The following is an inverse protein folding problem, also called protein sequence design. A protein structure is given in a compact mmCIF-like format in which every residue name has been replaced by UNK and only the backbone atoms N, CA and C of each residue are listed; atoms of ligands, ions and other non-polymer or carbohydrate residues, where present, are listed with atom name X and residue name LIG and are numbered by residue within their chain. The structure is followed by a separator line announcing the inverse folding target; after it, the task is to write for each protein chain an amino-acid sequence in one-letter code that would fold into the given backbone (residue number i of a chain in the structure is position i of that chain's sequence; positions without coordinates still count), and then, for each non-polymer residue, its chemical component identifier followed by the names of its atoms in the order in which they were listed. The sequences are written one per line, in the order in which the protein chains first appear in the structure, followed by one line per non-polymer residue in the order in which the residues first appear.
data_IF_800029206472
#
_entry.id   IF_800029206472
#
_cell.length_a   1.000
_cell.length_b   1.000
_cell.length_c   1.000
_cell.angle_alpha   90.00
_cell.angle_beta   90.00
_cell.angle_gamma   90.00
#
_symmetry.space_group_name_H-M   'P 1'
#
loop_
_entity.id
_entity.type
_entity.pdbx_description
1 polymer ?
#
# COMPACT_ATOMS: atom_id res chain seq x y z
N UNK A 1 -29.58 -16.56 0.16
CA UNK A 1 -29.50 -15.44 0.59
C UNK A 1 -27.96 -15.35 1.53
N UNK A 2 -26.62 -16.26 0.79
CA UNK A 2 -25.62 -16.02 1.66
C UNK A 2 -25.06 -14.52 1.23
N UNK A 3 -24.81 -13.76 2.49
CA UNK A 3 -24.17 -12.32 2.72
C UNK A 3 -23.12 -12.48 2.17
N UNK A 4 -23.14 -11.39 1.34
CA UNK A 4 -21.09 -11.08 0.74
C UNK A 4 -20.50 -10.77 1.84
N UNK A 5 -20.73 -9.88 2.50
CA UNK A 5 -20.08 -9.47 3.46
C UNK A 5 -19.03 -10.14 4.54
N UNK A 6 -18.89 -11.74 4.04
CA UNK A 6 -18.06 -12.72 5.01
C UNK A 6 -16.98 -12.40 3.75
N UNK A 7 -16.89 -12.11 2.69
CA UNK A 7 -15.69 -12.27 1.85
C UNK A 7 -14.45 -11.31 2.32
N UNK A 8 -14.93 -9.86 2.45
CA UNK A 8 -14.30 -9.05 2.88
C UNK A 8 -13.55 -8.42 3.75
N UNK A 9 -14.19 -9.48 5.10
CA UNK A 9 -13.41 -9.17 6.14
C UNK A 9 -11.81 -9.88 6.15
N UNK A 10 -10.55 -9.44 5.61
CA UNK A 10 -9.46 -9.50 6.25
C UNK A 10 -9.47 -10.52 7.33
N UNK A 11 -9.03 -11.66 7.45
CA UNK A 11 -8.30 -12.20 8.61
C UNK A 11 -7.66 -11.13 9.52
N UNK A 12 -7.76 -10.90 11.43
CA UNK A 12 -7.04 -10.41 11.64
C UNK A 12 -5.74 -10.18 11.54
N UNK A 13 -4.69 -11.02 11.04
CA UNK A 13 -3.68 -11.53 11.25
C UNK A 13 -3.11 -11.44 10.01
N UNK A 14 -3.89 -10.57 7.99
CA UNK A 14 -3.59 -10.43 7.28
C UNK A 14 -3.22 -9.40 6.95
N UNK A 15 -1.59 -9.13 6.23
CA UNK A 15 -0.82 -8.46 5.99
C UNK A 15 -1.73 -7.20 5.14
N UNK A 16 -1.72 -6.06 5.55
CA UNK A 16 -2.56 -4.78 4.05
C UNK A 16 -2.13 -5.42 2.58
N UNK A 17 -0.33 -5.72 2.60
CA UNK A 17 -0.05 -5.56 1.51
C UNK A 17 -1.23 -7.33 0.56
N UNK A 18 -0.79 -8.33 1.38
CA UNK A 18 -1.67 -9.69 1.11
C UNK A 18 -3.44 -9.12 0.30
N UNK A 19 -3.89 -8.43 1.61
CA UNK A 19 -5.40 -7.59 1.49
C UNK A 19 -5.22 -6.98 -0.14
N UNK A 20 -4.47 -5.72 -0.34
CA UNK A 20 -4.16 -5.25 -2.09
C UNK A 20 -3.90 -6.09 -3.08
N UNK A 21 -2.95 -6.98 -2.73
CA UNK A 21 -2.70 -8.14 -3.74
C UNK A 21 -3.95 -8.97 -4.18
N UNK A 22 -5.24 -9.58 -3.21
CA UNK A 22 -6.26 -9.84 -3.51
C UNK A 22 -7.30 -9.22 -4.46
N UNK A 23 -7.14 -7.92 -3.61
CA UNK A 23 -8.27 -6.59 -4.57
C UNK A 23 -7.81 -6.41 -5.49
N UNK A 24 -6.43 -6.64 -5.97
CA UNK A 24 -6.14 -6.60 -7.56
C UNK A 24 -6.29 -7.06 -8.25
N UNK A 25 -6.25 -8.45 -8.15
CA UNK A 25 -6.71 -10.08 -8.57
C UNK A 25 -8.04 -10.02 -8.95
N UNK A 26 -8.98 -9.54 -7.76
CA UNK A 26 -10.66 -9.13 -7.78
C UNK A 26 -10.84 -8.15 -8.95
N UNK A 27 -9.48 -7.40 -9.57
CA UNK A 27 -10.22 -6.33 -10.36
C UNK A 27 -10.33 -4.75 -9.95
N UNK A 28 -10.46 -4.70 -8.32
CA UNK A 28 -10.43 -3.39 -7.78
C UNK A 28 -8.92 -2.59 -8.35
N UNK A 29 -9.24 -0.55 -8.33
CA UNK A 29 -8.62 -0.29 -8.69
C UNK A 29 -7.66 0.21 -7.41
N UNK A 30 -7.00 0.53 -7.39
CA UNK A 30 -5.72 1.05 -5.68
C UNK A 30 -6.78 1.76 -4.65
N UNK A 31 -7.28 2.76 -5.33
CA UNK A 31 -8.64 3.60 -4.86
C UNK A 31 -9.59 2.90 -4.02
N UNK A 32 -10.25 2.03 -5.12
CA UNK A 32 -11.53 1.13 -4.32
C UNK A 32 -11.09 0.43 -3.42
N UNK A 33 -9.99 0.41 -3.60
CA UNK A 33 -9.23 -1.26 -2.62
C UNK A 33 -9.08 -0.52 -1.21
N UNK A 34 -8.50 0.66 -1.54
CA UNK A 34 -8.02 1.46 -0.37
C UNK A 34 -9.80 2.18 0.93
N UNK A 35 -10.97 2.34 -0.22
CA UNK A 35 -12.33 2.76 0.39
C UNK A 35 -12.54 1.43 1.16
N UNK A 36 -12.69 0.31 0.27
CA UNK A 36 -13.08 -0.87 1.01
C UNK A 36 -12.51 -1.34 2.14
N UNK A 37 -11.29 -1.43 2.27
CA UNK A 37 -10.34 -1.38 3.26
C UNK A 37 -10.86 -0.04 4.37
N UNK A 38 -11.00 0.59 4.42
CA UNK A 38 -11.17 2.22 5.53
C UNK A 38 -13.12 1.78 5.65
N UNK A 39 -13.58 1.10 5.03
CA UNK A 39 -15.21 0.95 5.27
C UNK A 39 -14.87 -0.64 5.93
N UNK A 40 -14.41 -1.52 5.64
CA UNK A 40 -14.31 -2.23 6.27
C UNK A 40 -13.57 -2.23 8.06
N UNK A 41 -13.11 -1.29 8.21
CA UNK A 41 -12.21 -0.87 9.43
C UNK A 41 -13.13 0.33 10.14
N UNK A 42 -14.27 0.47 9.69
CA UNK A 42 -15.40 1.51 9.98
C UNK A 42 -14.35 2.61 10.38
N UNK A 43 -13.28 3.06 9.64
CA UNK A 43 -12.79 4.45 9.65
C UNK A 43 -12.82 5.14 8.82
N UNK A 44 -13.10 7.00 8.78
CA UNK A 44 -12.96 7.37 7.72
C UNK A 44 -11.33 7.75 7.65
N UNK A 45 -11.14 8.09 5.71
CA UNK A 45 -9.88 8.49 5.07
C UNK A 45 -9.30 9.70 5.85
N UNK A 46 -9.75 10.60 6.67
CA UNK A 46 -9.52 11.13 7.60
C UNK A 46 -8.96 10.88 8.82
N UNK A 47 -9.94 9.83 9.44
CA UNK A 47 -8.99 9.77 10.51
C UNK A 47 -8.04 8.40 10.13
N UNK A 48 -7.73 7.73 9.57
CA UNK A 48 -6.84 6.71 9.23
C UNK A 48 -5.66 7.64 8.59
N UNK A 49 -5.98 8.87 7.71
CA UNK A 49 -4.63 9.84 7.80
C UNK A 49 -4.33 10.44 9.18
N UNK A 50 -4.88 11.26 10.05
CA UNK A 50 -4.39 11.32 11.18
C UNK A 50 -3.53 10.20 11.72
N UNK A 51 -4.57 9.15 12.14
CA UNK A 51 -3.48 8.29 12.89
C UNK A 51 -1.83 7.56 12.07
N UNK A 52 -1.90 8.01 10.95
CA UNK A 52 -0.95 8.14 10.06
C UNK A 52 -0.03 8.77 10.38
N UNK A 53 -0.61 9.96 10.57
CA UNK A 53 0.51 11.26 10.84
C UNK A 53 1.25 11.37 12.46
N UNK A 54 0.34 10.64 13.57
CA UNK A 54 0.43 10.95 14.64
C UNK A 54 1.00 9.79 15.52
N UNK A 55 1.72 8.59 14.28
CA UNK A 55 2.40 7.47 14.46
C UNK A 55 3.57 7.82 13.91
N UNK A 56 4.33 8.51 14.57
CA UNK A 56 6.19 8.46 14.67
C UNK A 56 6.70 7.40 13.84
N UNK A 57 6.37 6.30 13.81
CA UNK A 57 7.20 4.86 13.36
C UNK A 57 6.94 4.87 11.64
N UNK A 58 6.08 6.06 10.59
CA UNK A 58 6.67 6.37 9.24
C UNK A 58 7.54 7.19 9.04
N UNK A 59 8.02 7.88 10.38
CA UNK A 59 9.33 9.08 10.31
C UNK A 59 10.44 8.14 10.52
N UNK A 60 10.30 7.25 11.06
CA UNK A 60 11.55 5.89 11.33
C UNK A 60 11.71 5.42 9.89
N UNK A 61 10.20 4.50 9.35
CA UNK A 61 11.03 3.78 8.35
C UNK A 61 11.46 4.60 6.77
N UNK A 62 10.89 6.10 6.92
CA UNK A 62 11.37 6.56 5.42
C UNK A 62 12.48 6.86 6.31
N UNK A 63 13.17 7.28 6.98
CA UNK A 63 14.57 7.82 7.83
C UNK A 63 15.61 6.09 7.29
N UNK A 64 14.81 5.31 7.48
CA UNK A 64 15.55 3.77 7.04
C UNK A 64 15.69 3.17 5.51
N UNK A 65 14.76 4.08 4.96
CA UNK A 65 14.77 4.18 2.99
C UNK A 65 15.96 5.05 2.49
N UNK A 66 16.19 6.68 3.47
CA UNK A 66 16.61 7.17 2.83
C UNK A 66 18.29 6.98 3.54
N UNK A 67 18.53 6.30 4.72
CA UNK A 67 19.69 5.68 5.05
C UNK A 67 20.60 4.78 4.69
N UNK A 68 19.87 3.96 3.65
CA UNK A 68 20.36 2.59 3.30
C UNK A 68 20.82 2.54 1.42
N UNK A 69 20.90 3.32 0.83
CA UNK A 69 21.09 3.33 -0.57
C UNK A 69 22.48 3.82 -0.55
N UNK A 70 23.70 3.36 -0.98
CA UNK A 70 24.61 3.90 -1.81
C UNK A 70 24.43 3.84 -3.14
N UNK A 71 24.80 5.02 -3.46
CA UNK A 71 24.90 5.91 -5.16
C UNK A 71 25.00 4.39 -5.96
N UNK A 72 24.43 4.39 -7.09
CA UNK A 72 24.37 3.32 -8.38
C UNK A 72 25.45 3.57 -8.68
N UNK A 73 27.04 3.02 -8.18
CA UNK A 73 27.74 2.84 -9.14
C UNK A 73 27.27 2.20 -10.37
N UNK A 74 27.32 3.10 -11.43
CA UNK A 74 26.96 2.51 -12.83
C UNK A 74 27.00 3.92 -13.94
N UNK A 75 27.58 4.56 -14.18
CA UNK A 75 27.95 5.53 -15.67
C UNK A 75 28.63 4.21 -16.60
N UNK A 76 26.50 3.80 -17.27
CA UNK A 76 26.58 2.96 -18.55
C UNK A 76 25.35 3.69 -19.57
N UNK A 77 26.59 4.80 -20.36
CA UNK A 77 25.81 5.23 -21.16
C UNK A 77 25.27 4.68 -22.39
N UNK A 78 23.74 5.03 -22.44
CA UNK A 78 22.55 4.45 -23.10
C UNK A 78 22.88 4.33 -24.36
N UNK A 79 23.36 3.62 -25.51
CA UNK A 79 23.23 3.63 -26.83
C UNK A 79 22.44 4.56 -28.10
N UNK A 80 22.85 5.00 -28.44
CA UNK A 80 21.43 6.10 -29.25
C UNK A 80 20.67 5.25 -30.09
N UNK A 81 19.32 5.22 -30.00
CA UNK A 81 18.14 4.60 -30.60
C UNK A 81 18.99 4.72 -32.57
N UNK A 82 18.32 3.42 -33.33
CA UNK A 82 18.58 4.02 -34.93
C UNK A 82 17.93 5.00 -35.90
N UNK A 83 18.39 5.16 -36.58
CA UNK A 83 17.34 6.27 -37.57
C UNK A 83 16.34 5.07 -38.51
#
# INVERSE_FOLDING_TARGET
MTTDSDRLSPPGDEEIETTFRRLRREGHSRLEALRLILDTLDVSLTEAKRLLMSNDTWAEARAETETGAPPPAGDDPVPPAPA
#
